data_IF_698519409754
#
_entry.id   IF_698519409754
#
_cell.length_a   1.000
_cell.length_b   1.000
_cell.length_c   1.000
_cell.angle_alpha   90.00
_cell.angle_beta   90.00
_cell.angle_gamma   90.00
#
_symmetry.space_group_name_H-M   'P 1'
#
loop_
_entity.id
_entity.type
_entity.pdbx_description
1 polymer ?
#
# COMPACT_ATOMS: atom_id res chain seq x y z
N UNK A 1 -10.30 14.75 -14.66
CA UNK A 1 -9.99 13.56 -15.02
C UNK A 1 -10.22 12.42 -14.46
N UNK A 2 -9.80 11.04 -14.79
CA UNK A 2 -9.98 9.84 -14.13
C UNK A 2 -8.98 9.79 -13.02
N UNK A 3 -9.34 9.18 -11.96
CA UNK A 3 -7.72 8.98 -11.40
C UNK A 3 -7.26 7.16 -11.91
N UNK A 4 -6.03 7.01 -11.96
CA UNK A 4 -5.49 5.67 -12.11
C UNK A 4 -5.86 4.95 -11.10
N UNK A 5 -6.00 3.68 -10.91
CA UNK A 5 -6.10 2.60 -10.10
C UNK A 5 -5.25 1.85 -10.42
N UNK A 6 -4.35 0.95 -9.48
CA UNK A 6 -3.76 -0.07 -9.88
C UNK A 6 -3.87 -1.12 -9.05
N UNK A 7 -4.00 -2.85 -9.28
CA UNK A 7 -3.46 -3.37 -8.03
C UNK A 7 -1.99 -3.65 -7.83
N UNK A 8 -1.81 -3.54 -6.50
CA UNK A 8 -0.26 -3.69 -6.37
C UNK A 8 -0.03 -4.79 -4.79
N UNK A 9 1.04 -5.24 -5.57
CA UNK A 9 1.65 -6.24 -4.36
C UNK A 9 1.85 -5.57 -3.25
N UNK A 10 1.56 -6.43 -2.05
CA UNK A 10 2.34 -5.43 -0.90
C UNK A 10 2.58 -6.73 0.22
N UNK A 11 3.06 -6.34 0.78
CA UNK A 11 4.22 -6.69 2.08
C UNK A 11 4.53 -6.33 3.13
N UNK A 12 4.38 -7.05 4.54
CA UNK A 12 3.78 -6.53 5.63
C UNK A 12 5.19 -7.24 6.25
N UNK A 13 5.62 -6.52 6.91
CA UNK A 13 7.41 -6.62 7.78
C UNK A 13 6.67 -6.20 9.26
N UNK A 14 6.93 -7.29 10.20
CA UNK A 14 7.20 -7.07 11.57
C UNK A 14 8.07 -6.53 12.14
N UNK A 15 7.90 -5.32 12.79
CA UNK A 15 9.48 -4.92 14.11
C UNK A 15 8.96 -4.55 15.04
N UNK A 16 10.32 -4.46 15.95
CA UNK A 16 10.14 -4.18 17.14
C UNK A 16 9.34 -2.64 17.30
N UNK A 17 8.44 -2.64 18.23
CA UNK A 17 8.15 -0.88 18.31
C UNK A 17 8.95 -0.17 18.92
N UNK A 18 10.19 -0.03 17.92
CA UNK A 18 10.76 1.38 18.97
C UNK A 18 11.65 2.05 18.01
N UNK A 19 12.37 3.36 18.25
CA UNK A 19 12.86 4.25 17.32
C UNK A 19 13.69 3.12 16.73
N UNK A 20 14.31 3.86 15.27
CA UNK A 20 15.20 3.35 14.46
C UNK A 20 14.68 1.82 13.62
N UNK A 21 13.83 1.50 13.95
CA UNK A 21 13.23 -0.22 13.45
C UNK A 21 12.93 0.15 12.13
N UNK A 22 11.81 1.23 11.82
CA UNK A 22 11.88 1.72 10.03
C UNK A 22 12.86 1.99 9.49
N UNK A 23 14.20 3.01 10.28
CA UNK A 23 14.63 3.22 9.33
C UNK A 23 15.68 2.28 9.08
N UNK A 24 16.22 1.12 10.09
CA UNK A 24 16.95 0.12 9.33
C UNK A 24 16.26 -0.72 8.36
N UNK A 25 15.25 -0.80 8.45
CA UNK A 25 14.19 -1.64 7.30
C UNK A 25 14.77 -0.76 6.09
N UNK A 26 13.74 0.02 6.04
CA UNK A 26 13.86 0.95 4.67
C UNK A 26 15.40 1.40 4.32
N UNK A 27 16.19 1.72 5.21
CA UNK A 27 18.01 1.81 4.65
C UNK A 27 18.18 0.39 3.63
N UNK A 28 18.31 -0.63 4.41
CA UNK A 28 18.57 -1.81 4.07
C UNK A 28 17.44 -2.38 2.33
N UNK A 29 16.50 -1.93 2.48
CA UNK A 29 15.39 -1.64 1.14
C UNK A 29 16.40 -1.11 0.04
N UNK A 30 16.18 0.37 0.40
CA UNK A 30 16.96 1.64 -0.29
C UNK A 30 18.55 0.89 -0.13
N UNK A 31 19.62 0.40 -0.10
CA UNK A 31 20.88 0.36 -0.41
C UNK A 31 20.49 -0.92 -1.43
N UNK A 32 19.85 -1.58 -1.12
CA UNK A 32 19.12 -2.91 -1.94
C UNK A 32 18.72 -2.45 -3.45
N UNK A 33 18.10 -1.60 -3.87
CA UNK A 33 17.66 -0.71 -4.90
C UNK A 33 16.45 -0.61 -4.82
N UNK A 34 15.60 -0.83 -3.68
CA UNK A 34 14.67 -0.84 -3.66
C UNK A 34 13.72 0.64 -3.76
N UNK A 35 12.50 0.75 -4.38
CA UNK A 35 11.81 1.63 -4.68
C UNK A 35 10.24 1.86 -4.06
N UNK A 36 9.58 2.67 -2.84
CA UNK A 36 7.99 2.20 -2.48
C UNK A 36 7.13 3.04 -3.27
N UNK A 37 6.01 2.52 -3.54
CA UNK A 37 5.30 3.33 -4.34
C UNK A 37 4.39 3.95 -3.16
N UNK A 38 4.18 2.97 -1.86
CA UNK A 38 3.61 4.02 -0.69
C UNK A 38 3.97 2.75 0.52
N UNK A 39 3.74 3.30 1.69
CA UNK A 39 4.53 2.79 3.09
C UNK A 39 3.65 3.17 3.84
N UNK A 40 3.15 2.20 4.69
CA UNK A 40 2.14 2.28 5.79
C UNK A 40 3.04 1.83 6.82
N UNK A 41 2.73 2.61 8.18
CA UNK A 41 3.74 1.80 9.41
C UNK A 41 2.65 2.04 10.76
N UNK A 42 2.40 0.93 11.08
CA UNK A 42 1.35 1.41 13.08
C UNK A 42 2.21 0.49 13.60
N UNK A 43 1.41 0.83 15.24
CA UNK A 43 1.81 -0.11 16.26
C UNK A 43 1.00 -1.44 16.20
N UNK A 44 1.32 -2.72 16.27
CA UNK A 44 0.21 -4.02 15.94
C UNK A 44 0.94 -4.90 17.26
N UNK A 45 0.04 -4.07 19.00
CA UNK A 45 0.69 -4.81 19.99
C UNK A 45 1.97 -4.41 20.28
N UNK A 46 2.73 -5.62 20.88
CA UNK A 46 4.35 -5.19 21.14
C UNK A 46 4.93 -4.52 19.68
N UNK A 47 4.55 -5.16 18.85
CA UNK A 47 5.48 -4.91 17.06
C UNK A 47 4.90 -3.53 16.78
N UNK A 48 5.61 -3.19 15.37
CA UNK A 48 5.11 -2.32 14.64
C UNK A 48 5.06 -3.15 13.16
N UNK A 49 3.81 -2.97 12.43
CA UNK A 49 3.85 -3.43 11.01
C UNK A 49 3.81 -2.64 10.48
N UNK A 50 4.92 -3.11 9.43
CA UNK A 50 5.47 -1.73 7.86
C UNK A 50 4.85 -2.77 6.82
N UNK A 51 4.06 -1.82 6.64
CA UNK A 51 3.35 -2.63 5.18
C UNK A 51 4.06 -2.19 3.90
N UNK A 52 4.72 -2.42 3.02
CA UNK A 52 5.48 -1.99 1.78
C UNK A 52 5.25 -2.58 0.56
N UNK A 53 5.24 -1.29 0.05
CA UNK A 53 4.23 -1.51 -2.17
C UNK A 53 5.42 -1.31 -2.77
N UNK A 54 6.43 -1.94 -3.08
CA UNK A 54 6.96 -2.46 -4.07
C UNK A 54 6.79 -1.96 -5.39
N UNK A 55 7.76 -1.14 -5.80
CA UNK A 55 7.69 -0.87 -7.52
C UNK A 55 8.21 -1.26 -8.33
N UNK A 56 8.74 -2.77 -7.99
CA UNK A 56 9.07 -3.72 -8.47
C UNK A 56 9.35 -4.61 -7.56
N UNK A 57 8.55 -5.88 -7.47
CA UNK A 57 8.14 -7.18 -6.58
C UNK A 57 9.80 -8.09 -6.27
N UNK A 58 10.21 -8.01 -7.82
CA UNK A 58 11.68 -9.04 -7.90
C UNK A 58 12.74 -8.50 -7.23
N UNK A 59 12.66 -7.21 -7.56
CA UNK A 59 13.91 -6.66 -6.81
C UNK A 59 13.95 -6.91 -4.98
N UNK A 60 12.21 -6.07 -4.68
CA UNK A 60 11.73 -6.12 -3.13
C UNK A 60 12.25 -7.75 -2.88
N UNK A 61 11.61 -8.27 -3.59
CA UNK A 61 11.82 -10.00 -3.08
C UNK A 61 13.60 -10.49 -2.88
N UNK A 62 14.39 -9.93 -4.00
CA UNK A 62 15.71 -10.65 -3.88
C UNK A 62 16.63 -9.48 -2.80
N UNK A 63 16.16 -8.43 -2.11
CA UNK A 63 16.62 -7.27 -0.91
C UNK A 63 16.27 -8.03 -0.03
N UNK A 64 14.58 -8.17 0.45
CA UNK A 64 14.56 -8.54 1.63
C UNK A 64 15.29 -10.20 2.54
N UNK A 65 15.56 -11.28 1.05
CA UNK A 65 16.02 -12.14 0.93
C UNK A 65 17.86 -12.01 1.40
N UNK A 66 18.40 -11.19 0.97
CA UNK A 66 19.65 -10.91 1.26
C UNK A 66 20.00 -10.06 2.88
N UNK A 67 19.11 -9.26 2.98
CA UNK A 67 18.94 -8.41 4.58
C UNK A 67 18.54 -9.46 5.50
N UNK A 68 18.08 -10.69 5.13
CA UNK A 68 17.48 -11.71 6.14
C UNK A 68 15.82 -10.99 6.80
N UNK A 69 15.44 -10.28 6.14
CA UNK A 69 14.18 -9.89 6.37
C UNK A 69 13.38 -10.87 6.31
N UNK A 70 12.52 -11.02 7.37
CA UNK A 70 11.47 -11.98 7.06
C UNK A 70 9.88 -10.81 6.32
N UNK A 71 8.70 -11.12 5.37
CA UNK A 71 7.78 -10.98 4.98
C UNK A 71 6.71 -11.91 5.60
N UNK A 72 5.43 -11.20 5.41
CA UNK A 72 4.16 -12.33 5.27
C UNK A 72 3.97 -12.43 4.01
N UNK A 73 3.44 -13.89 3.36
CA UNK A 73 3.18 -13.65 2.41
C UNK A 73 2.25 -12.81 1.72
N UNK A 74 2.77 -12.61 0.44
CA UNK A 74 2.13 -11.52 -0.36
C UNK A 74 1.13 -11.64 -0.43
N UNK A 75 0.62 -10.26 -0.42
CA UNK A 75 -0.70 -9.63 -0.74
C UNK A 75 -1.32 -8.69 -1.42
N UNK A 76 -2.85 -8.07 -1.67
CA UNK A 76 -2.91 -7.29 -3.39
C UNK A 76 -3.50 -5.87 -2.26
N UNK A 77 -3.24 -4.91 -2.78
CA UNK A 77 -4.15 -3.79 -2.49
C UNK A 77 -4.39 -3.14 -3.46
N UNK A 78 -4.76 -1.69 -3.53
CA UNK A 78 -5.14 -0.72 -4.71
C UNK A 78 -4.44 0.53 -4.52
N UNK A 79 -3.39 0.94 -5.08
CA UNK A 79 -3.03 2.45 -5.33
C UNK A 79 -3.69 3.31 -6.32
N UNK A 80 -4.24 3.91 -5.81
CA UNK A 80 -5.06 5.27 -6.50
C UNK A 80 -4.21 6.33 -6.59
N UNK A 81 -4.25 7.28 -8.23
CA UNK A 81 -3.61 8.41 -8.23
C UNK A 81 -4.47 9.01 -9.29
N UNK A 82 -4.85 10.75 -8.86
CA UNK A 82 -5.49 11.74 -9.61
C UNK A 82 -5.18 12.55 -9.47
N UNK A 83 -5.65 13.61 -10.18
CA UNK A 83 -6.40 14.85 -9.27
C UNK A 83 -6.94 15.16 -8.17
N UNK A 84 -6.11 15.99 -7.21
CA UNK A 84 -6.61 16.53 -6.50
C UNK A 84 -7.69 17.28 -6.63
N UNK A 85 -9.05 17.04 -5.42
CA UNK A 85 -10.62 17.80 -5.17
C UNK A 85 -11.17 17.20 -3.85
N UNK A 86 -11.84 17.95 -3.89
CA UNK A 86 -12.95 17.87 -3.20
C UNK A 86 -13.89 16.98 -3.34
N UNK A 87 -13.66 15.69 -2.56
CA UNK A 87 -14.60 14.50 -2.44
C UNK A 87 -13.71 13.14 -3.06
N UNK A 88 -12.80 13.42 -3.58
CA UNK A 88 -12.21 12.12 -3.94
C UNK A 88 -12.10 10.96 -3.41
N UNK A 89 -12.31 10.86 -2.47
CA UNK A 89 -11.88 10.17 -1.37
C UNK A 89 -13.07 9.36 -1.20
N UNK A 90 -13.96 10.09 -0.88
CA UNK A 90 -15.05 10.13 -0.40
C UNK A 90 -16.12 9.71 -1.48
N UNK A 91 -16.08 9.45 -3.49
CA UNK A 91 -15.82 8.92 -4.12
C UNK A 91 -15.84 7.80 -4.54
N UNK A 92 -14.84 7.13 -3.83
CA UNK A 92 -14.12 5.92 -4.22
C UNK A 92 -14.92 5.24 -3.32
N UNK A 93 -14.83 5.46 -2.03
CA UNK A 93 -15.49 4.33 -0.94
C UNK A 93 -17.05 4.57 -1.18
N UNK A 94 -17.75 5.81 -1.60
CA UNK A 94 -19.13 5.41 -2.22
C UNK A 94 -19.22 4.41 -3.33
N UNK A 95 -18.30 4.75 -4.07
CA UNK A 95 -17.93 3.17 -5.58
C UNK A 95 -17.99 1.93 -4.74
N UNK A 96 -17.42 1.42 -3.52
CA UNK A 96 -16.74 0.53 -3.08
C UNK A 96 -18.62 0.28 -1.95
N UNK A 97 -19.01 1.06 -1.54
CA UNK A 97 -20.18 0.58 -1.03
C UNK A 97 -21.07 0.24 -1.87
N UNK A 98 -21.53 0.55 -3.16
CA UNK A 98 -22.60 0.42 -4.10
C UNK A 98 -21.95 -1.25 -4.46
N UNK A 99 -20.52 -1.22 -4.64
CA UNK A 99 -20.13 -2.59 -4.63
C UNK A 99 -20.69 -3.74 -3.82
N UNK A 100 -20.95 -3.42 -2.71
CA UNK A 100 -20.78 -4.31 -1.24
C UNK A 100 -19.38 -4.55 -0.91
N UNK A 101 -18.45 -4.00 -1.21
CA UNK A 101 -16.90 -4.07 -0.90
C UNK A 101 -16.73 -3.35 0.61
N UNK A 102 -16.77 -3.51 1.57
CA UNK A 102 -15.45 -2.98 2.66
C UNK A 102 -14.41 -2.73 2.96
N UNK A 103 -13.83 -1.71 2.56
CA UNK A 103 -12.53 -1.19 3.23
C UNK A 103 -11.80 -1.28 4.14
N UNK A 104 -10.70 -2.59 4.26
CA UNK A 104 -10.27 -2.47 5.80
C UNK A 104 -9.29 -1.81 5.99
N UNK A 105 -8.31 -0.79 5.34
CA UNK A 105 -8.04 0.06 5.60
C UNK A 105 -7.99 0.82 4.48
N UNK A 106 -7.20 2.76 4.88
CA UNK A 106 -6.94 3.51 3.44
C UNK A 106 -5.92 4.76 3.69
N UNK A 107 -5.43 4.89 3.22
CA UNK A 107 -4.68 6.47 3.83
C UNK A 107 -4.72 7.13 2.27
N UNK A 108 -4.82 8.49 2.67
CA UNK A 108 -5.10 9.53 1.56
C UNK A 108 -4.26 10.23 1.67
N UNK A 109 -3.54 11.13 0.46
CA UNK A 109 -2.54 12.16 0.91
C UNK A 109 -2.92 13.31 -0.19
N UNK A 110 -2.74 14.56 0.01
CA UNK A 110 -2.66 15.21 -1.26
C UNK A 110 -0.95 15.52 -1.07
N UNK A 111 -0.39 15.17 -2.17
CA UNK A 111 0.84 15.24 -2.76
C UNK A 111 1.50 16.66 -3.51
N UNK A 112 0.88 17.70 -3.65
CA UNK A 112 1.06 19.06 -3.96
C UNK A 112 1.16 18.81 -5.54
N UNK A 113 1.58 20.19 -6.32
CA UNK A 113 1.18 20.09 -7.18
C UNK A 113 -0.42 19.55 -8.25
N UNK A 114 -1.66 19.84 -7.15
CA UNK A 114 -2.69 19.71 -7.74
C UNK A 114 -2.74 18.30 -7.64
N UNK A 115 -2.38 16.77 -6.94
CA UNK A 115 -2.18 15.92 -7.34
C UNK A 115 -2.84 15.19 -6.24
N UNK A 116 -3.27 13.88 -5.77
CA UNK A 116 -3.65 13.02 -4.92
C UNK A 116 -3.33 11.84 -4.98
N UNK A 117 -2.79 11.05 -3.84
CA UNK A 117 -3.20 9.38 -3.88
C UNK A 117 -3.91 9.20 -2.86
N UNK A 118 -4.00 7.93 -2.64
CA UNK A 118 -4.92 7.01 -1.64
C UNK A 118 -3.99 5.15 -1.94
N UNK A 119 -3.91 5.07 -1.00
CA UNK A 119 -3.69 3.46 -1.35
C UNK A 119 -4.71 2.94 0.20
N UNK A 120 -5.41 1.75 -0.80
CA UNK A 120 -6.42 1.15 0.21
C UNK A 120 -6.50 -0.62 0.27
N UNK A 121 -6.61 -1.14 1.08
CA UNK A 121 -6.62 -2.77 1.50
C UNK A 121 -8.13 -2.97 1.37
N UNK A 122 -8.81 -4.26 0.81
CA UNK A 122 -9.74 -4.89 0.90
C UNK A 122 -9.64 -6.11 1.75
N UNK A 123 -10.53 -6.90 1.98
CA UNK A 123 -10.42 -8.51 2.55
C UNK A 123 -10.26 -9.33 0.98
N UNK A 124 -8.80 -10.20 1.34
CA UNK A 124 -8.41 -10.87 0.68
C UNK A 124 -9.61 -11.87 -0.91
N UNK A 125 -10.60 -12.25 0.22
CA UNK A 125 -11.81 -12.74 -1.02
C UNK A 125 -12.49 -11.73 -2.07
N UNK A 126 -11.70 -10.02 -1.81
CA UNK A 126 -12.76 -9.06 -2.45
C UNK A 126 -11.98 -8.45 -3.38
N UNK A 127 -10.47 -9.56 -3.43
CA UNK A 127 -9.84 -8.37 -4.28
C UNK A 127 -10.36 -7.91 -5.87
N UNK A 128 -10.50 -9.26 -6.25
CA UNK A 128 -11.03 -9.48 -7.38
C UNK A 128 -12.27 -9.00 -7.94
N UNK A 129 -13.23 -9.21 -7.35
CA UNK A 129 -14.26 -8.04 -7.39
C UNK A 129 -13.94 -6.56 -7.00
N UNK A 130 -13.31 -6.03 -6.35
CA UNK A 130 -12.64 -4.94 -6.24
C UNK A 130 -12.24 -4.31 -7.63
N UNK A 131 -11.26 -5.45 -8.07
CA UNK A 131 -10.06 -5.06 -9.50
C UNK A 131 -10.69 -4.72 -10.49
N UNK A 132 -12.37 -5.53 -10.31
CA UNK A 132 -13.24 -5.59 -11.91
C UNK A 132 -14.51 -4.05 -11.40
N UNK A 133 -14.61 -4.06 -10.12
CA UNK A 133 -15.41 -2.67 -9.68
C UNK A 133 -14.80 -1.09 -10.11
N UNK A 134 -13.48 -1.19 -10.06
CA UNK A 134 -12.97 0.05 -10.01
C UNK A 134 -12.18 0.52 -11.52
N UNK A 135 -12.22 -1.11 -11.92
CA UNK A 135 -11.13 -0.81 -13.48
C UNK A 135 -9.91 -1.29 -13.40
N UNK A 136 -9.39 -1.58 -12.43
CA UNK A 136 -8.12 -1.35 -12.00
C UNK A 136 -7.01 -2.47 -13.36
N UNK A 137 -5.90 -1.72 -13.33
CA UNK A 137 -5.05 -2.28 -13.88
C UNK A 137 -4.13 -3.59 -13.05
#
# INVERSE_FOLDING_TARGET
MADIIRKVAYFAIDVPNKPGEGARVLGALADAGVNLLAFSGFPSGRKAQLDCIPEDVAVFKNAVKAAKIKTRPQKFGFLVQGDDRKGAVGDLLKTMTEKKINVTAIDAVSAGAGRYAAIFWVAPRDVNKATKALGAS
#
